data_IF_937502292605
#
_entry.id   IF_937502292605
#
_cell.length_a   1.000
_cell.length_b   1.000
_cell.length_c   1.000
_cell.angle_alpha   90.00
_cell.angle_beta   90.00
_cell.angle_gamma   90.00
#
_symmetry.space_group_name_H-M   'P 1'
#
loop_
_entity.id
_entity.type
_entity.pdbx_description
1 polymer ?
#
# COMPACT_ATOMS: atom_id res chain seq x y z
N UNK A 1 -8.79 -1.72 8.31
CA UNK A 1 -8.75 -0.09 7.73
C UNK A 1 -9.77 -0.40 6.68
N UNK A 2 -10.60 0.37 6.75
CA UNK A 2 -11.48 1.13 5.57
C UNK A 2 -10.26 1.08 3.76
N UNK A 3 -10.99 0.59 2.58
CA UNK A 3 -10.11 0.82 1.50
C UNK A 3 -9.84 1.93 1.50
N UNK A 4 -8.55 2.69 1.33
CA UNK A 4 -8.21 3.86 1.01
C UNK A 4 -8.44 4.17 -0.34
N UNK A 5 -9.12 5.52 -0.08
CA UNK A 5 -9.70 6.34 -1.77
C UNK A 5 -8.66 6.45 -3.22
N UNK A 6 -7.55 6.33 -2.27
CA UNK A 6 -6.00 6.33 -2.92
C UNK A 6 -5.42 4.79 -3.30
N UNK A 7 -4.68 4.88 -4.37
CA UNK A 7 -4.32 3.50 -4.71
C UNK A 7 -2.94 3.64 -4.15
N UNK A 8 -1.80 2.66 -4.00
CA UNK A 8 -0.65 2.65 -4.08
C UNK A 8 0.19 3.53 -4.61
N UNK A 9 -0.04 3.86 -5.80
CA UNK A 9 1.07 4.86 -6.66
C UNK A 9 0.46 5.89 -6.02
N UNK A 10 -0.32 6.58 -6.26
CA UNK A 10 -0.78 7.61 -5.83
C UNK A 10 -0.34 8.19 -4.26
N UNK A 11 -0.29 7.06 -3.47
CA UNK A 11 0.46 7.79 -2.30
C UNK A 11 2.08 7.01 -1.95
N UNK A 12 2.62 6.61 -2.89
CA UNK A 12 4.59 6.67 -2.80
C UNK A 12 4.61 8.30 -3.72
N UNK A 13 3.73 8.68 -5.38
CA UNK A 13 3.83 9.69 -5.61
C UNK A 13 3.48 11.17 -5.13
N UNK A 14 2.73 10.99 -3.73
CA UNK A 14 2.61 11.78 -2.73
C UNK A 14 3.84 12.18 -1.65
N UNK A 15 4.48 10.76 -1.29
CA UNK A 15 5.20 10.79 -0.56
C UNK A 15 6.88 11.00 -1.33
N UNK A 16 6.87 11.14 -2.55
CA UNK A 16 7.90 11.52 -3.75
C UNK A 16 8.21 13.05 -3.54
N UNK A 17 6.84 13.64 -3.73
CA UNK A 17 6.30 15.31 -3.66
C UNK A 17 6.87 15.97 -2.89
N UNK A 18 6.55 14.92 -1.05
CA UNK A 18 7.04 15.83 -0.05
C UNK A 18 8.75 15.57 -0.06
N UNK A 19 8.76 14.26 -0.13
CA UNK A 19 10.83 14.34 -0.61
C UNK A 19 11.34 15.15 -1.53
N UNK A 20 10.73 15.75 -2.49
CA UNK A 20 11.04 16.93 -3.49
C UNK A 20 10.85 17.98 -2.91
N UNK A 21 10.80 18.59 -1.25
CA UNK A 21 10.34 19.50 -0.62
C UNK A 21 9.29 20.13 -0.55
N UNK A 22 8.16 19.32 -0.99
CA UNK A 22 6.93 20.02 -0.47
C UNK A 22 6.30 20.22 0.86
N UNK A 23 5.86 20.83 1.32
CA UNK A 23 5.22 20.93 2.77
C UNK A 23 4.19 19.57 2.86
N UNK A 24 4.51 18.78 4.23
CA UNK A 24 3.25 17.49 4.25
C UNK A 24 2.17 17.94 4.37
N UNK A 25 1.89 19.41 5.61
CA UNK A 25 0.46 20.00 5.54
C UNK A 25 0.13 21.03 4.27
N UNK A 26 0.81 21.40 3.32
CA UNK A 26 -0.57 21.84 2.19
C UNK A 26 -0.80 20.69 1.38
N UNK A 27 0.56 19.55 1.36
CA UNK A 27 0.10 18.49 0.24
C UNK A 27 -1.68 17.37 1.28
N UNK A 28 -1.51 17.97 2.80
CA UNK A 28 -2.52 16.85 3.40
C UNK A 28 -4.22 17.73 3.44
N UNK A 29 -3.88 19.16 2.98
CA UNK A 29 -4.74 19.79 3.00
C UNK A 29 -5.84 19.77 1.45
N UNK A 30 -5.02 19.67 0.72
CA UNK A 30 -5.31 19.43 -0.88
C UNK A 30 -5.61 18.36 -1.42
N UNK A 31 -4.89 17.65 -0.96
CA UNK A 31 -5.97 15.73 -0.65
C UNK A 31 -6.79 15.06 0.15
N UNK A 32 -7.60 16.36 1.27
CA UNK A 32 -8.40 16.51 2.11
C UNK A 32 -8.27 15.17 3.13
N UNK A 33 -6.62 14.99 3.37
CA UNK A 33 -6.28 14.09 3.96
C UNK A 33 -5.98 14.83 5.78
N UNK A 34 -5.79 13.64 6.72
CA UNK A 34 -4.80 14.08 7.80
C UNK A 34 -3.41 13.77 7.85
N UNK A 35 -2.44 14.47 8.51
CA UNK A 35 -1.19 14.35 8.32
C UNK A 35 -0.68 13.07 9.62
N UNK A 36 -1.87 12.59 9.66
CA UNK A 36 -1.90 10.87 10.84
C UNK A 36 -1.91 9.89 9.26
N UNK A 37 -2.42 10.40 8.60
CA UNK A 37 -2.41 9.40 7.63
C UNK A 37 -1.24 9.31 6.67
N UNK A 38 -1.20 10.58 6.22
CA UNK A 38 0.20 10.94 5.25
C UNK A 38 1.27 9.99 6.22
N UNK A 39 1.36 10.04 7.36
CA UNK A 39 2.68 9.43 8.77
C UNK A 39 2.60 7.94 8.55
N UNK A 40 1.24 7.06 8.15
CA UNK A 40 0.93 5.98 8.24
C UNK A 40 1.33 5.30 6.67
N UNK A 41 1.00 6.86 5.66
CA UNK A 41 1.68 6.15 4.49
C UNK A 41 3.29 5.89 4.50
N UNK A 42 4.05 6.71 4.59
CA UNK A 42 5.22 7.27 4.71
C UNK A 42 6.01 5.68 5.39
N UNK A 43 5.15 5.08 6.85
CA UNK A 43 6.13 4.08 7.48
C UNK A 43 5.59 3.15 6.51
N UNK A 44 4.69 2.79 5.99
CA UNK A 44 4.07 1.77 5.35
C UNK A 44 4.90 1.76 3.50
N UNK A 45 5.33 2.84 2.58
CA UNK A 45 5.73 2.70 1.59
C UNK A 45 6.66 4.33 1.74
N UNK A 46 7.05 4.40 2.36
CA UNK A 46 8.52 5.36 2.76
C UNK A 46 9.53 4.42 1.55
N UNK A 47 10.78 5.11 0.86
CA UNK A 47 11.51 4.68 0.46
C UNK A 47 11.35 3.76 -1.40
N UNK A 48 10.02 3.57 -1.24
CA UNK A 48 9.69 2.69 -1.80
C UNK A 48 9.27 3.20 -3.77
N UNK A 49 9.74 2.73 -4.65
CA UNK A 49 9.77 2.76 -6.01
C UNK A 49 8.33 2.54 -6.59
N UNK A 50 8.02 3.13 -7.27
CA UNK A 50 6.51 2.38 -8.00
C UNK A 50 6.68 1.33 -8.44
N UNK A 51 8.25 0.94 -8.96
CA UNK A 51 8.58 -0.49 -9.48
C UNK A 51 8.19 -1.33 -7.84
N UNK A 52 8.17 -0.75 -7.08
CA UNK A 52 8.55 -1.79 -5.53
C UNK A 52 7.08 -2.29 -5.07
N UNK A 53 6.09 -1.05 -5.43
CA UNK A 53 4.48 -1.08 -5.46
C UNK A 53 4.23 -2.38 -5.99
N UNK A 54 4.65 -2.25 -7.68
CA UNK A 54 4.25 -2.74 -8.32
C UNK A 54 4.54 -4.68 -8.18
N UNK A 55 5.70 -4.78 -7.70
CA UNK A 55 6.53 -6.31 -6.88
C UNK A 55 5.54 -6.56 -5.69
N UNK A 56 5.24 -5.47 -4.76
CA UNK A 56 4.20 -5.88 -3.47
C UNK A 56 3.19 -6.52 -4.02
N UNK A 57 1.63 -5.87 -4.88
CA UNK A 57 1.35 -5.84 -5.43
C UNK A 57 0.89 -7.88 -6.00
N UNK A 58 1.91 -8.16 -6.66
CA UNK A 58 1.89 -9.28 -7.43
C UNK A 58 3.04 -10.28 -6.22
N UNK A 59 3.31 -9.98 -5.45
CA UNK A 59 3.41 -10.49 -3.97
C UNK A 59 2.21 -11.04 -3.36
N UNK A 60 1.21 -10.16 -3.33
CA UNK A 60 0.52 -9.96 -2.82
C UNK A 60 -0.72 -10.67 -3.26
N UNK A 61 -0.98 -11.07 -4.81
CA UNK A 61 -1.52 -11.84 -5.17
C UNK A 61 -1.43 -12.91 -5.71
N UNK A 62 0.01 -13.50 -5.21
CA UNK A 62 0.25 -14.82 -5.09
C UNK A 62 0.54 -15.62 -4.39
N UNK A 63 0.77 -15.09 -2.99
CA UNK A 63 0.83 -15.49 -1.45
C UNK A 63 -0.96 -15.70 -1.20
N UNK A 64 -2.32 -14.74 -1.73
CA UNK A 64 -3.25 -14.93 -1.51
C UNK A 64 -4.35 -16.50 -2.03
N UNK A 65 -2.84 -16.08 -3.50
CA UNK A 65 -3.63 -17.85 -4.28
C UNK A 65 -2.96 -18.80 -3.67
N UNK A 66 -1.64 -19.32 -2.89
CA UNK A 66 -1.11 -20.00 -2.37
C UNK A 66 -2.09 -20.00 -1.24
N UNK A 67 -2.36 -19.81 -0.48
CA UNK A 67 -3.15 -19.59 0.59
C UNK A 67 -4.76 -20.05 0.52
N UNK A 68 -5.00 -19.69 -0.77
CA UNK A 68 -6.38 -20.66 -1.33
C UNK A 68 -6.26 -21.55 -1.44
N UNK A 69 -4.77 -22.27 -2.06
CA UNK A 69 -5.04 -23.62 -2.58
C UNK A 69 -4.21 -24.50 -1.32
N UNK A 70 -3.70 -24.39 -0.80
CA UNK A 70 -3.46 -24.52 0.44
C UNK A 70 -4.86 -24.87 1.33
N UNK A 71 -6.01 -23.78 1.84
CA UNK A 71 -6.81 -23.61 2.31
C UNK A 71 -7.95 -25.32 1.84
N UNK A 72 -7.82 -25.16 0.48
CA UNK A 72 -8.42 -26.51 -0.35
C UNK A 72 -7.52 -27.83 -0.22
N UNK A 73 -6.53 -27.59 -0.32
CA UNK A 73 -5.63 -29.21 -0.22
C UNK A 73 -5.88 -29.63 1.37
N UNK A 74 -6.00 -28.47 2.11
CA UNK A 74 -6.34 -28.66 3.72
C UNK A 74 -7.30 -29.48 4.21
N UNK A 75 -8.67 -29.19 3.26
CA UNK A 75 -9.74 -29.54 3.33
C UNK A 75 -10.10 -30.79 2.81
N UNK A 76 -9.60 -31.15 1.64
CA UNK A 76 -9.07 -32.46 0.70
C UNK A 76 -8.41 -33.29 1.86
N UNK A 77 -7.26 -33.21 2.47
CA UNK A 77 -6.51 -34.06 3.23
C UNK A 77 -7.26 -34.26 4.90
N UNK A 78 -8.31 -33.51 5.28
CA UNK A 78 -8.70 -33.80 6.62
C UNK A 78 -10.48 -34.02 6.48
N UNK A 79 -10.66 -34.87 5.63
CA UNK A 79 -12.20 -34.61 4.93
C UNK A 79 -12.31 -36.43 4.60
#
# INVERSE_FOLDING_TARGET
MRKSKFTESQIVATLKQVEGGRQVKDMCRELGISEATYYTWKSKYGGMEASDVHRLRDLEAEHNKLKRMYADLAMENHG
#
